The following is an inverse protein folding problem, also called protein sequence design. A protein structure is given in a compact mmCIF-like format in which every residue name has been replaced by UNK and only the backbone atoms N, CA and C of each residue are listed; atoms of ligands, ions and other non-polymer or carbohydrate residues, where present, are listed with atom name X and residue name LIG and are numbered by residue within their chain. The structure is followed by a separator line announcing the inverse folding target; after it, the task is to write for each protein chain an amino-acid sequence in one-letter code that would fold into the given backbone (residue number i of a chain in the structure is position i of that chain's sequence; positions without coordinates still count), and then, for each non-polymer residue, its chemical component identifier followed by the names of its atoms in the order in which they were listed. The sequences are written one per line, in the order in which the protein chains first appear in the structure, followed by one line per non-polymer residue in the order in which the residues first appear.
data_IF_123585773275
#
_entry.id   IF_123585773275
#
_cell.length_a   1.000
_cell.length_b   1.000
_cell.length_c   1.000
_cell.angle_alpha   90.00
_cell.angle_beta   90.00
_cell.angle_gamma   90.00
#
_symmetry.space_group_name_H-M   'P 1'
#
loop_
_entity.id
_entity.type
_entity.pdbx_description
1 polymer ?
#
# COMPACT_ATOMS: atom_id res chain seq x y z
N UNK A 1 9.64 -10.63 5.91
CA UNK A 1 9.95 -12.04 5.19
C UNK A 1 9.29 -12.74 6.26
N UNK A 2 9.01 -13.84 5.73
CA UNK A 2 7.99 -14.86 6.07
C UNK A 2 6.78 -14.74 5.91
N UNK A 3 5.97 -15.85 5.31
CA UNK A 3 4.73 -16.39 4.59
C UNK A 3 4.04 -16.36 6.29
N UNK A 4 3.08 -15.83 6.24
CA UNK A 4 2.05 -15.70 7.57
C UNK A 4 0.66 -16.11 6.84
N UNK A 5 -0.07 -16.39 6.19
CA UNK A 5 -1.21 -17.13 5.56
C UNK A 5 -1.65 -17.59 6.11
N UNK A 6 -1.04 -18.54 7.58
CA UNK A 6 -1.28 -19.93 7.62
C UNK A 6 -1.61 -19.62 9.22
N UNK A 7 -0.73 -17.99 9.47
CA UNK A 7 -0.99 -17.69 11.44
C UNK A 7 -2.30 -17.92 11.66
N UNK A 8 -3.77 -17.20 11.17
CA UNK A 8 -5.21 -17.20 11.52
C UNK A 8 -5.54 -18.39 11.65
N UNK A 9 -5.29 -19.19 10.79
CA UNK A 9 -6.04 -20.45 11.47
C UNK A 9 -5.47 -20.99 12.22
N UNK A 10 -3.90 -21.33 12.35
CA UNK A 10 -3.03 -22.15 13.61
C UNK A 10 -3.20 -21.45 14.57
N UNK A 11 -3.84 -19.90 14.56
CA UNK A 11 -4.02 -19.10 15.87
C UNK A 11 -5.62 -19.92 16.35
N UNK A 12 -6.70 -20.29 15.22
CA UNK A 12 -7.93 -20.58 15.92
C UNK A 12 -8.25 -21.89 16.66
N UNK A 13 -7.04 -22.53 15.93
CA UNK A 13 -7.06 -23.68 16.28
C UNK A 13 -6.55 -23.81 17.35
N UNK A 14 -5.78 -23.46 18.04
CA UNK A 14 -5.13 -23.00 19.49
C UNK A 14 -6.34 -22.55 20.59
N UNK A 15 -6.51 -21.32 20.23
CA UNK A 15 -7.71 -20.64 20.96
C UNK A 15 -8.92 -21.43 21.05
N UNK A 16 -9.56 -22.42 20.49
CA UNK A 16 -10.69 -22.72 20.66
C UNK A 16 -10.50 -24.26 20.65
N UNK A 17 -9.65 -25.02 21.04
CA UNK A 17 -9.02 -26.37 21.70
C UNK A 17 -9.57 -27.35 20.33
N UNK A 18 -9.43 -27.12 19.26
CA UNK A 18 -9.87 -27.89 18.08
C UNK A 18 -8.84 -29.02 17.37
N UNK A 19 -9.52 -29.83 17.82
CA UNK A 19 -8.85 -31.57 17.08
C UNK A 19 -7.88 -31.01 15.99
N UNK A 20 -6.66 -31.75 16.02
CA UNK A 20 -5.52 -31.59 14.95
C UNK A 20 -5.97 -32.48 13.87
N UNK A 21 -5.75 -32.20 12.74
CA UNK A 21 -6.03 -33.07 11.45
C UNK A 21 -5.03 -34.46 11.40
N UNK A 22 -5.87 -35.14 10.89
CA UNK A 22 -5.12 -36.70 10.86
C UNK A 22 -3.62 -36.44 10.58
N UNK A 23 -2.94 -36.06 9.78
CA UNK A 23 -1.98 -35.40 9.32
C UNK A 23 -1.61 -33.73 9.80
N UNK A 24 -0.83 -33.84 11.10
CA UNK A 24 -0.25 -32.82 11.48
C UNK A 24 0.43 -31.99 10.73
N UNK A 25 1.49 -32.67 9.83
CA UNK A 25 2.57 -31.89 9.01
C UNK A 25 1.66 -31.26 7.88
N UNK A 26 0.60 -31.64 7.69
CA UNK A 26 0.06 -30.97 6.35
C UNK A 26 -0.27 -29.21 6.70
N UNK A 27 -0.40 -29.09 8.06
CA UNK A 27 -0.72 -27.31 8.74
C UNK A 27 0.74 -26.54 8.43
N UNK A 28 2.11 -27.22 8.26
CA UNK A 28 3.56 -26.61 7.89
C UNK A 28 4.06 -27.03 6.80
N UNK A 29 3.89 -28.17 6.27
CA UNK A 29 4.45 -28.45 4.84
C UNK A 29 3.44 -27.45 3.26
N UNK A 30 4.19 -27.53 3.01
CA UNK A 30 3.38 -26.92 1.40
C UNK A 30 1.84 -27.79 0.92
N UNK A 31 0.97 -27.40 0.07
CA UNK A 31 0.12 -28.57 0.18
C UNK A 31 0.32 -28.74 -1.09
N UNK A 32 0.18 -30.30 -1.01
CA UNK A 32 0.88 -31.38 -1.98
C UNK A 32 -0.53 -31.49 -2.87
N UNK A 33 -0.02 -32.12 -4.57
CA UNK A 33 -1.41 -31.82 -5.33
C UNK A 33 -2.31 -32.67 -5.18
N UNK A 34 -3.55 -32.69 -4.66
CA UNK A 34 -4.68 -33.87 -4.49
C UNK A 34 -4.51 -33.65 -2.84
N UNK A 35 -4.14 -32.86 -1.67
CA UNK A 35 -4.25 -32.43 -0.32
C UNK A 35 -5.39 -31.49 -0.15
N UNK A 36 -6.18 -31.96 0.93
CA UNK A 36 -7.33 -31.09 1.51
C UNK A 36 -6.92 -30.08 2.04
N UNK A 37 -7.62 -28.70 1.69
CA UNK A 37 -7.21 -27.44 1.86
C UNK A 37 -6.18 -27.21 3.66
N UNK A 38 -5.39 -26.79 3.54
CA UNK A 38 -5.01 -26.60 4.60
C UNK A 38 -5.86 -25.74 5.66
N UNK A 39 -6.84 -24.86 5.24
CA UNK A 39 -7.38 -24.20 6.54
C UNK A 39 -8.29 -24.74 6.43
N UNK A 40 -9.07 -24.85 7.77
CA UNK A 40 -10.11 -24.94 8.41
C UNK A 40 -10.79 -23.64 7.86
N UNK A 41 -11.50 -24.02 7.32
CA UNK A 41 -12.35 -22.51 6.69
C UNK A 41 -13.47 -22.50 7.57
N UNK A 42 -14.15 -21.13 7.43
CA UNK A 42 -14.52 -20.44 8.40
C UNK A 42 -15.59 -21.95 8.69
N UNK A 43 -16.77 -22.13 8.19
CA UNK A 43 -17.53 -23.37 8.70
C UNK A 43 -17.15 -24.02 9.39
N UNK A 44 -15.84 -24.44 9.50
CA UNK A 44 -15.79 -25.40 10.66
C UNK A 44 -15.32 -24.48 12.37
N UNK A 45 -15.28 -23.04 12.07
CA UNK A 45 -15.42 -22.48 13.45
C UNK A 45 -16.59 -22.70 14.11
N UNK A 46 -16.46 -22.75 15.89
CA UNK A 46 -17.91 -22.78 16.20
C UNK A 46 -18.19 -21.23 16.02
N UNK A 47 -19.72 -21.00 16.71
CA UNK A 47 -20.91 -19.92 17.06
C UNK A 47 -19.54 -18.99 17.59
N UNK A 48 -18.76 -19.58 18.79
CA UNK A 48 -18.45 -18.67 20.16
C UNK A 48 -17.31 -18.21 20.08
N UNK A 49 -16.70 -18.97 18.59
CA UNK A 49 -15.19 -18.72 18.20
C UNK A 49 -14.84 -17.11 18.22
N UNK A 50 -13.61 -16.75 19.12
CA UNK A 50 -13.92 -14.97 19.51
C UNK A 50 -12.72 -14.45 17.77
N UNK A 51 -13.36 -13.65 17.04
CA UNK A 51 -13.33 -13.26 16.07
C UNK A 51 -11.96 -11.83 16.12
N UNK A 52 -12.85 -11.03 16.97
CA UNK A 52 -12.50 -9.75 17.02
C UNK A 52 -12.23 -10.02 18.66
N UNK A 53 -10.87 -9.24 19.27
CA UNK A 53 -10.25 -9.36 20.90
C UNK A 53 -10.47 -8.50 21.05
N UNK A 54 -10.41 -7.29 20.49
CA UNK A 54 -10.96 -5.75 20.67
C UNK A 54 -11.84 -4.96 20.97
N UNK A 55 -13.23 -5.89 20.64
CA UNK A 55 -14.54 -5.39 20.58
C UNK A 55 -15.54 -6.89 21.07
N UNK A 56 -14.80 -7.93 21.05
CA UNK A 56 -14.98 -8.95 21.57
C UNK A 56 -16.11 -9.54 21.06
N UNK A 57 -16.07 -9.82 19.44
CA UNK A 57 -16.53 -10.23 19.14
C UNK A 57 -16.57 -11.90 18.68
N UNK A 58 -17.50 -12.62 18.46
CA UNK A 58 -17.50 -13.49 17.86
C UNK A 58 -18.26 -13.83 16.48
N UNK A 59 -18.00 -15.37 15.73
CA UNK A 59 -18.26 -15.94 14.67
C UNK A 59 -20.01 -15.83 14.76
N UNK A 60 -20.68 -15.87 15.66
CA UNK A 60 -22.03 -16.10 15.63
C UNK A 60 -22.08 -14.73 15.84
N UNK A 61 -21.76 -13.64 16.21
CA UNK A 61 -22.03 -12.47 16.43
C UNK A 61 -22.09 -11.57 15.29
N UNK A 62 -21.27 -12.07 14.22
CA UNK A 62 -21.07 -11.47 12.64
C UNK A 62 -22.03 -12.49 11.98
N UNK A 63 -22.45 -13.69 12.16
CA UNK A 63 -23.22 -14.60 11.11
C UNK A 63 -24.90 -14.19 11.68
N UNK A 64 -24.92 -13.39 12.87
CA UNK A 64 -26.34 -12.66 13.22
C UNK A 64 -26.36 -11.60 12.62
N UNK A 65 -25.46 -10.26 12.74
CA UNK A 65 -25.07 -8.99 11.86
C UNK A 65 -25.51 -9.32 10.23
N UNK A 66 -24.99 -10.35 9.69
CA UNK A 66 -25.34 -10.77 8.44
C UNK A 66 -26.95 -11.01 8.06
N UNK A 67 -27.42 -11.86 9.12
CA UNK A 67 -28.99 -12.47 9.15
C UNK A 67 -29.81 -11.35 8.81
N UNK A 68 -29.22 -10.32 9.96
CA UNK A 68 -30.29 -8.96 10.03
C UNK A 68 -29.86 -7.70 8.88
N UNK A 69 -28.61 -8.12 7.99
CA UNK A 69 -28.60 -7.35 6.61
C UNK A 69 -27.68 -6.53 6.34
N UNK A 70 -26.23 -7.02 7.35
CA UNK A 70 -25.12 -6.55 6.96
C UNK A 70 -24.76 -7.24 5.89
N UNK A 71 -24.89 -6.64 4.37
CA UNK A 71 -24.14 -7.53 3.78
C UNK A 71 -22.60 -6.39 2.83
N UNK A 72 -21.96 -6.19 4.04
CA UNK A 72 -20.76 -5.31 3.48
C UNK A 72 -20.32 -4.91 4.90
N UNK A 73 -18.53 -5.04 4.52
CA UNK A 73 -17.64 -4.68 5.72
C UNK A 73 -17.79 -3.68 6.55
N UNK A 74 -18.86 -2.18 5.83
CA UNK A 74 -19.08 -1.35 6.67
C UNK A 74 -20.02 -1.30 7.42
N UNK A 75 -21.24 -2.16 7.10
CA UNK A 75 -21.95 -2.41 7.70
C UNK A 75 -22.02 -3.61 8.96
N UNK A 76 -20.92 -4.55 8.76
CA UNK A 76 -20.59 -4.93 9.64
C UNK A 76 -19.73 -4.31 10.82
N UNK A 77 -18.68 -3.53 10.22
CA UNK A 77 -17.86 -2.74 11.22
C UNK A 77 -19.19 -1.51 12.19
N UNK A 78 -20.21 -1.22 11.30
CA UNK A 78 -20.88 -0.19 12.41
C UNK A 78 -21.93 -0.64 13.20
N UNK A 79 -21.97 -2.62 12.92
CA UNK A 79 -22.91 -3.21 13.92
C UNK A 79 -22.47 -4.06 14.84
N UNK A 80 -21.50 -4.38 14.54
CA UNK A 80 -20.56 -5.67 15.51
C UNK A 80 -19.55 -4.38 16.26
N UNK A 81 -18.65 -3.62 15.51
CA UNK A 81 -17.61 -2.53 15.88
C UNK A 81 -16.39 -3.25 15.73
N UNK A 82 -16.64 -4.85 14.73
CA UNK A 82 -15.13 -5.80 14.76
C UNK A 82 -14.67 -4.94 13.65
N UNK A 83 -13.04 -5.37 13.89
CA UNK A 83 -12.10 -4.52 12.52
C UNK A 83 -12.59 -2.83 12.65
N UNK A 84 -12.75 -2.36 13.54
CA UNK A 84 -12.95 -0.60 14.23
C UNK A 84 -11.66 -0.17 14.98
N UNK A 85 -10.96 -1.22 15.96
CA UNK A 85 -9.59 -1.33 16.78
C UNK A 85 -8.33 -1.62 16.34
N UNK A 86 -8.11 -2.22 16.53
CA UNK A 86 -6.58 -2.50 15.58
C UNK A 86 -6.64 -2.88 14.50
N UNK A 87 -7.62 -3.30 13.96
CA UNK A 87 -7.24 -3.99 12.44
C UNK A 87 -7.49 -5.03 11.91
N UNK A 88 -6.57 -5.93 13.09
CA UNK A 88 -5.91 -7.30 13.05
C UNK A 88 -6.84 -8.98 12.55
N UNK A 89 -8.02 -8.58 12.74
CA UNK A 89 -9.47 -9.16 12.37
C UNK A 89 -10.04 -8.93 11.15
N UNK A 90 -9.54 -8.06 10.50
CA UNK A 90 -10.52 -7.57 9.52
C UNK A 90 -10.59 -8.77 8.54
N UNK A 91 -9.43 -9.30 8.11
CA UNK A 91 -9.58 -10.20 6.84
C UNK A 91 -10.33 -11.47 7.30
N UNK A 92 -10.19 -11.88 8.43
CA UNK A 92 -11.31 -13.11 9.45
C UNK A 92 -12.65 -12.95 9.00
N UNK A 93 -12.58 -11.42 9.60
CA UNK A 93 -14.10 -11.30 9.78
C UNK A 93 -14.61 -10.97 8.34
N UNK A 94 -14.04 -10.62 7.47
CA UNK A 94 -14.35 -10.41 6.01
C UNK A 94 -14.99 -12.02 5.12
N UNK A 95 -14.14 -12.83 5.78
CA UNK A 95 -14.31 -14.49 5.51
C UNK A 95 -15.61 -14.63 6.13
N UNK A 96 -15.65 -14.53 7.24
CA UNK A 96 -17.15 -15.22 7.94
C UNK A 96 -18.05 -14.34 7.28
N UNK A 97 -18.08 -13.11 6.99
CA UNK A 97 -19.19 -12.72 6.64
C UNK A 97 -19.97 -13.31 5.24
N UNK A 98 -18.28 -13.11 4.40
CA UNK A 98 -18.37 -13.95 2.66
C UNK A 98 -19.27 -15.05 2.96
N UNK A 99 -18.70 -16.26 3.81
CA UNK A 99 -19.06 -17.43 4.42
C UNK A 99 -20.82 -17.40 4.58
N UNK A 100 -21.51 -16.44 5.38
CA UNK A 100 -22.58 -16.21 6.21
C UNK A 100 -23.55 -15.55 4.67
N UNK A 101 -23.06 -14.83 3.79
CA UNK A 101 -23.42 -14.30 2.66
C UNK A 101 -23.69 -15.39 1.60
N UNK A 102 -22.75 -16.23 1.46
CA UNK A 102 -23.25 -17.60 0.57
C UNK A 102 -24.05 -18.44 0.54
N UNK A 103 -24.05 -18.58 2.82
CA UNK A 103 -25.20 -19.65 2.78
C UNK A 103 -26.59 -19.30 2.80
N UNK A 104 -27.03 -17.75 3.08
CA UNK A 104 -27.86 -16.53 1.87
C UNK A 104 -28.45 -17.01 0.93
N UNK A 105 -27.47 -17.67 0.08
CA UNK A 105 -27.67 -17.54 -1.43
C UNK A 105 -27.23 -16.29 -2.25
N UNK A 106 -27.17 -15.16 -1.06
CA UNK A 106 -26.51 -14.03 -1.79
C UNK A 106 -24.69 -14.03 -2.47
N UNK A 107 -25.15 -13.91 -3.52
CA UNK A 107 -23.79 -14.27 -4.81
C UNK A 107 -23.18 -12.34 -4.36
N UNK A 108 -21.96 -12.68 -3.79
CA UNK A 108 -20.57 -11.54 -3.41
C UNK A 108 -20.17 -11.20 -5.16
N UNK A 109 -20.88 -10.29 -5.17
CA UNK A 109 -20.66 -9.71 -6.50
C UNK A 109 -19.07 -9.42 -6.51
N UNK A 110 -18.05 -9.32 -7.33
CA UNK A 110 -16.61 -8.84 -7.05
C UNK A 110 -16.67 -7.58 -7.68
N UNK A 111 -17.76 -6.96 -8.27
CA UNK A 111 -17.57 -5.75 -9.09
C UNK A 111 -16.98 -4.71 -8.65
N UNK A 112 -16.23 -3.84 -9.44
CA UNK A 112 -15.49 -2.95 -8.94
C UNK A 112 -15.95 -1.72 -8.13
N UNK A 113 -17.37 -1.28 -9.75
CA UNK A 113 -18.40 -0.67 -9.12
C UNK A 113 -19.61 -0.81 -10.67
N UNK A 114 -20.28 0.35 -10.72
CA UNK A 114 -21.28 -0.06 -11.69
C UNK A 114 -20.94 0.26 -13.21
N UNK A 115 -19.50 0.75 -12.82
CA UNK A 115 -19.36 0.98 -14.70
C UNK A 115 -18.27 0.10 -14.82
N UNK A 116 -17.37 -1.18 -13.91
CA UNK A 116 -16.96 -2.14 -14.16
C UNK A 116 -17.32 -3.38 -13.29
N UNK A 117 -17.66 -4.14 -13.96
CA UNK A 117 -18.62 -5.73 -13.35
C UNK A 117 -17.25 -6.76 -13.62
N UNK A 118 -16.09 -6.08 -12.89
CA UNK A 118 -14.79 -6.91 -13.03
C UNK A 118 -13.74 -6.68 -11.78
N UNK A 119 -13.81 -7.40 -10.92
CA UNK A 119 -13.14 -7.00 -9.80
C UNK A 119 -11.72 -6.71 -10.28
N UNK A 120 -10.49 -5.94 -8.95
CA UNK A 120 -9.29 -5.62 -9.62
C UNK A 120 -8.29 -6.62 -9.64
N UNK A 121 -8.34 -7.64 -9.60
CA UNK A 121 -7.51 -8.68 -10.08
C UNK A 121 -8.13 -8.90 -12.20
N UNK A 122 -9.06 -8.96 -12.22
CA UNK A 122 -9.67 -9.44 -13.79
C UNK A 122 -9.07 -8.14 -14.39
N UNK A 123 -9.71 -6.90 -13.57
CA UNK A 123 -8.86 -5.71 -14.69
C UNK A 123 -7.61 -5.45 -14.86
N UNK A 124 -6.53 -6.13 -13.78
CA UNK A 124 -5.22 -6.10 -13.82
C UNK A 124 -5.11 -7.26 -15.66
N UNK A 125 -5.47 -8.27 -15.49
CA UNK A 125 -5.22 -9.29 -16.41
C UNK A 125 -6.22 -8.72 -17.76
N UNK A 126 -7.57 -7.79 -17.67
CA UNK A 126 -7.50 -7.37 -19.12
C UNK A 126 -6.76 -6.55 -19.47
N UNK A 127 -6.21 -5.73 -18.98
CA UNK A 127 -5.01 -4.73 -19.03
C UNK A 127 -4.00 -5.45 -19.49
N UNK A 128 -3.11 -6.28 -18.59
CA UNK A 128 -1.86 -7.16 -19.42
C UNK A 128 -2.40 -8.05 -20.94
N UNK A 129 -3.17 -8.40 -20.71
CA UNK A 129 -3.75 -9.70 -22.00
C UNK A 129 -3.63 -8.38 -23.15
N UNK A 130 -4.72 -7.68 -22.69
CA UNK A 130 -5.07 -7.49 -24.49
C UNK A 130 -4.48 -6.06 -24.55
N UNK A 131 -3.37 -5.76 -23.67
CA UNK A 131 -2.50 -4.52 -24.17
C UNK A 131 -3.27 -3.24 -23.86
N UNK A 132 -4.07 -3.13 -23.08
CA UNK A 132 -4.69 -1.65 -22.58
C UNK A 132 -3.64 -0.41 -21.99
N UNK A 133 -4.01 0.66 -22.72
CA UNK A 133 -2.98 1.75 -22.55
C UNK A 133 -3.55 2.58 -21.70
N UNK A 134 -5.11 2.95 -22.03
CA UNK A 134 -5.83 3.93 -21.74
C UNK A 134 -7.06 3.44 -20.99
N UNK A 135 -7.43 4.91 -19.96
CA UNK A 135 -8.78 4.43 -19.41
C UNK A 135 -9.64 4.68 -20.61
N UNK A 136 -9.92 5.10 -21.54
CA UNK A 136 -10.55 4.88 -22.31
C UNK A 136 -10.88 3.96 -23.41
N UNK A 137 -9.14 3.22 -23.78
CA UNK A 137 -9.76 1.66 -24.10
C UNK A 137 -10.67 0.75 -23.26
N UNK A 138 -10.03 0.96 -21.98
CA UNK A 138 -10.61 -0.12 -21.31
C UNK A 138 -11.86 -0.08 -20.85
N UNK A 139 -12.66 1.18 -20.87
CA UNK A 139 -13.85 1.57 -20.53
C UNK A 139 -14.88 1.24 -21.52
N UNK A 140 -14.24 2.00 -22.96
CA UNK A 140 -15.76 1.37 -24.22
C UNK A 140 -15.08 -0.08 -24.40
N UNK A 141 -14.26 -0.85 -24.21
CA UNK A 141 -14.25 -2.07 -24.43
C UNK A 141 -15.23 -3.95 -23.36
N UNK A 142 -14.76 -3.15 -21.86
CA UNK A 142 -15.05 -3.64 -20.94
C UNK A 142 -15.49 -3.34 -19.29
N UNK A 143 -15.96 -1.89 -19.62
CA UNK A 143 -17.20 -1.32 -18.89
C UNK A 143 -17.92 -0.20 -19.52
N UNK A 144 -18.47 0.57 -18.60
CA UNK A 144 -19.56 1.40 -18.97
C UNK A 144 -19.38 2.98 -18.71
N UNK A 145 -19.88 4.19 -19.38
CA UNK A 145 -20.12 5.16 -18.53
C UNK A 145 -19.09 6.20 -18.68
N UNK A 146 -18.72 7.14 -17.72
CA UNK A 146 -17.31 8.01 -17.83
C UNK A 146 -16.30 7.61 -16.40
N UNK A 147 -16.80 6.64 -15.50
CA UNK A 147 -16.25 5.94 -14.30
C UNK A 147 -16.49 6.74 -13.45
N UNK A 148 -15.76 6.79 -11.70
CA UNK A 148 -16.16 7.02 -11.00
C UNK A 148 -14.72 7.62 -9.90
N UNK A 149 -14.56 7.99 -9.04
CA UNK A 149 -13.76 7.92 -8.03
C UNK A 149 -13.39 6.78 -7.34
N UNK A 150 -13.98 5.78 -7.33
CA UNK A 150 -13.39 4.15 -7.01
C UNK A 150 -12.82 3.90 -8.30
N UNK A 151 -13.06 3.94 -9.84
CA UNK A 151 -12.58 3.09 -10.44
C UNK A 151 -11.68 3.98 -11.57
N UNK A 152 -11.43 5.15 -11.80
CA UNK A 152 -10.29 5.67 -12.17
C UNK A 152 -9.07 5.67 -11.38
N UNK A 153 -8.97 6.14 -10.12
CA UNK A 153 -7.84 5.83 -9.07
C UNK A 153 -7.50 4.14 -9.82
N UNK A 154 -8.09 3.00 -9.50
CA UNK A 154 -7.75 1.93 -9.60
C UNK A 154 -7.20 1.57 -11.02
N UNK A 155 -8.03 2.15 -12.17
CA UNK A 155 -7.11 2.05 -13.79
C UNK A 155 -5.89 2.58 -13.41
N UNK A 156 -5.85 3.84 -13.22
CA UNK A 156 -4.69 4.75 -13.23
C UNK A 156 -3.01 3.93 -12.58
N UNK A 157 -3.60 3.33 -11.48
CA UNK A 157 -2.97 2.21 -10.61
C UNK A 157 -2.14 1.12 -11.29
N UNK A 158 -3.29 0.50 -12.49
CA UNK A 158 -2.89 -0.39 -12.65
C UNK A 158 -2.83 -0.57 -14.11
N UNK A 159 -2.65 0.89 -14.59
CA UNK A 159 -1.95 1.42 -16.63
C UNK A 159 -0.42 1.69 -15.90
N UNK A 160 -0.55 1.95 -14.89
CA UNK A 160 1.04 2.81 -14.11
C UNK A 160 1.75 1.52 -13.82
N UNK A 161 1.42 0.15 -12.95
CA UNK A 161 1.79 -0.93 -12.59
C UNK A 161 2.37 -2.14 -14.22
N UNK A 162 1.55 -1.40 -14.76
CA UNK A 162 1.39 -2.41 -16.06
C UNK A 162 2.32 -1.75 -17.10
N UNK A 163 2.69 -0.73 -17.65
CA UNK A 163 3.12 0.26 -18.25
C UNK A 163 4.17 1.22 -18.00
N UNK A 164 4.37 1.52 -17.02
CA UNK A 164 5.20 2.66 -15.97
C UNK A 164 5.09 4.14 -16.75
N UNK A 165 4.41 4.51 -17.82
CA UNK A 165 4.05 5.76 -18.64
C UNK A 165 3.83 6.72 -17.86
N UNK A 166 4.87 7.99 -18.44
CA UNK A 166 4.69 9.79 -17.69
C UNK A 166 3.58 9.83 -17.35
N UNK A 167 3.01 10.42 -16.07
CA UNK A 167 1.44 10.31 -15.69
C UNK A 167 0.98 11.86 -16.40
N UNK A 168 1.74 12.82 -17.17
CA UNK A 168 1.09 13.98 -17.33
C UNK A 168 1.20 13.79 -18.93
N UNK A 169 1.04 13.00 -19.16
CA UNK A 169 0.70 12.41 -20.95
C UNK A 169 -0.69 12.66 -20.88
N UNK A 170 -0.75 13.26 -21.90
CA UNK A 170 -2.38 13.55 -22.07
C UNK A 170 -3.37 12.51 -21.95
N UNK A 171 -3.57 11.82 -22.22
CA UNK A 171 -4.06 10.08 -21.96
C UNK A 171 -4.33 9.81 -20.59
N UNK A 172 -3.30 10.05 -20.11
CA UNK A 172 -2.92 9.74 -18.13
C UNK A 172 -3.19 10.50 -16.77
N UNK A 173 -3.41 11.88 -17.67
CA UNK A 173 -3.55 13.26 -16.85
C UNK A 173 -5.03 13.42 -15.99
N UNK A 174 -5.55 12.84 -16.71
CA UNK A 174 -7.63 12.58 -15.98
C UNK A 174 -7.98 11.83 -15.34
N UNK A 175 -6.88 11.08 -15.27
CA UNK A 175 -6.59 9.91 -13.90
C UNK A 175 -6.21 10.15 -12.62
N UNK A 176 -4.95 11.36 -12.79
CA UNK A 176 -3.74 11.49 -11.70
C UNK A 176 -4.81 12.62 -10.84
N UNK A 177 -4.74 12.31 -9.84
CA UNK A 177 -4.99 13.22 -8.45
C UNK A 177 -4.41 14.17 -8.57
N UNK A 178 -4.58 15.19 -7.61
CA UNK A 178 -3.60 16.31 -7.37
C UNK A 178 -1.51 16.16 -6.94
N UNK A 179 -2.03 15.26 -5.87
CA UNK A 179 -0.33 15.05 -5.32
C UNK A 179 0.45 14.24 -7.09
N UNK A 180 -0.80 13.64 -7.83
CA UNK A 180 0.22 13.12 -8.97
C UNK A 180 0.48 13.80 -10.03
N UNK A 181 -0.42 14.88 -10.06
CA UNK A 181 -0.57 16.15 -10.96
C UNK A 181 0.85 17.20 -10.62
N UNK A 182 1.12 17.55 -9.63
CA UNK A 182 1.55 18.25 -9.23
C UNK A 182 2.93 18.16 -8.59
N UNK A 183 3.11 16.76 -8.57
CA UNK A 183 4.65 16.06 -7.80
C UNK A 183 4.83 16.56 -6.10
N UNK A 184 3.63 16.64 -5.99
CA UNK A 184 3.53 17.09 -4.71
C UNK A 184 2.50 16.74 -3.28
N UNK A 185 2.53 17.08 -2.32
CA UNK A 185 1.40 16.24 -1.38
C UNK A 185 0.76 17.86 -0.60
N UNK A 186 -0.36 17.44 -0.83
CA UNK A 186 -1.45 18.58 -0.67
C UNK A 186 -1.55 17.97 1.00
N UNK A 187 -1.53 19.40 1.68
CA UNK A 187 -1.40 19.62 3.11
C UNK A 187 -3.21 19.69 3.15
N UNK A 188 -2.95 19.65 4.91
CA UNK A 188 -4.71 19.75 5.65
C UNK A 188 -5.24 21.44 5.24
N UNK A 189 -4.02 22.10 5.13
CA UNK A 189 -4.45 23.59 4.93
C UNK A 189 -4.80 23.89 3.35
N UNK A 190 -4.24 23.51 2.18
CA UNK A 190 -4.63 23.63 0.81
C UNK A 190 -3.47 23.44 0.33
N UNK A 191 -2.14 23.71 1.35
CA UNK A 191 -0.75 24.34 0.47
C UNK A 191 -0.25 23.11 -0.08
N UNK A 192 0.70 22.98 -0.22
CA UNK A 192 1.55 21.44 -1.10
C UNK A 192 2.96 21.37 -0.01
N UNK A 193 3.36 20.40 -0.31
CA UNK A 193 4.75 19.74 0.26
C UNK A 193 5.53 19.32 -0.82
N UNK A 194 6.90 19.33 -0.69
CA UNK A 194 8.11 19.10 -2.11
C UNK A 194 8.84 18.36 -0.90
N UNK A 195 9.21 17.57 -1.73
CA UNK A 195 10.45 16.28 -1.15
C UNK A 195 11.22 16.46 -2.33
N UNK A 196 11.95 16.99 -2.68
CA UNK A 196 13.29 16.23 -3.34
C UNK A 196 13.77 14.74 -2.89
N UNK A 197 13.88 14.05 -4.23
CA UNK A 197 14.93 12.50 -3.94
C UNK A 197 16.27 13.21 -3.34
N UNK A 198 16.74 12.15 -2.15
CA UNK A 198 17.97 12.31 -1.50
C UNK A 198 18.27 10.88 -1.61
N UNK A 199 18.78 10.13 -2.37
CA UNK A 199 19.15 8.61 -2.37
C UNK A 199 19.93 8.15 -1.67
N UNK A 200 19.72 7.13 -0.59
CA UNK A 200 20.37 6.64 0.69
C UNK A 200 20.86 8.04 1.74
N UNK A 201 19.89 9.14 1.15
CA UNK A 201 20.00 10.30 2.37
C UNK A 201 20.99 11.04 2.03
N UNK A 202 21.60 11.15 0.83
CA UNK A 202 23.16 11.98 0.64
C UNK A 202 22.31 13.14 -0.18
N UNK A 203 23.13 14.33 0.35
CA UNK A 203 23.12 15.45 -0.77
C UNK A 203 24.12 16.27 -0.26
N UNK A 204 24.49 16.66 -1.74
CA UNK A 204 25.74 17.82 -1.52
C UNK A 204 25.94 19.05 -1.05
N UNK A 205 26.89 19.50 -0.38
CA UNK A 205 26.41 20.98 -0.04
C UNK A 205 25.72 22.14 -0.70
N UNK A 206 26.14 22.17 -1.93
CA UNK A 206 25.36 23.20 -2.80
C UNK A 206 23.74 22.68 -3.00
N UNK A 207 23.94 21.52 -3.35
CA UNK A 207 22.16 21.23 -3.09
C UNK A 207 21.74 21.20 -1.71
N UNK A 208 22.44 21.09 -0.77
CA UNK A 208 21.73 21.35 0.61
C UNK A 208 21.81 23.34 0.91
N UNK A 209 22.47 24.10 0.15
CA UNK A 209 22.40 25.45 0.02
C UNK A 209 21.21 25.97 -0.74
N UNK A 210 21.29 24.85 -1.79
CA UNK A 210 20.04 25.33 -2.62
C UNK A 210 18.37 25.36 -2.04
N UNK A 211 18.61 23.64 -1.36
CA UNK A 211 17.39 23.90 -0.45
C UNK A 211 16.71 24.83 0.82
N UNK A 212 17.71 25.00 1.03
CA UNK A 212 17.70 26.36 2.07
C UNK A 212 17.57 27.85 1.91
N UNK A 213 17.71 27.95 0.62
CA UNK A 213 17.74 28.89 -0.96
C UNK A 213 16.50 28.90 -0.84
N UNK A 214 15.91 28.12 -1.51
CA UNK A 214 13.90 27.71 -2.12
C UNK A 214 13.49 27.61 -0.52
N UNK A 215 13.53 26.88 0.22
CA UNK A 215 13.33 27.20 1.72
C UNK A 215 12.72 28.82 1.96
N UNK A 216 14.02 29.29 1.58
CA UNK A 216 13.76 30.90 2.64
C UNK A 216 12.98 31.41 1.42
N UNK A 217 13.38 31.39 -0.13
CA UNK A 217 12.67 32.26 -1.04
C UNK A 217 11.00 32.05 -0.95
N UNK A 218 10.40 30.68 -0.41
CA UNK A 218 9.01 30.57 -0.88
C UNK A 218 8.60 30.31 0.70
N UNK A 219 9.27 30.88 1.71
CA UNK A 219 8.78 31.33 3.09
C UNK A 219 8.48 29.55 3.28
N UNK A 220 8.84 28.54 3.39
CA UNK A 220 8.72 26.90 3.37
C UNK A 220 9.22 26.31 4.58
N UNK A 221 8.53 26.03 5.21
CA UNK A 221 9.02 25.01 6.84
C UNK A 221 9.13 24.25 6.26
N UNK A 222 10.84 23.83 7.08
CA UNK A 222 11.92 22.65 6.51
C UNK A 222 11.92 21.84 7.58
N UNK A 223 11.17 20.25 7.04
CA UNK A 223 11.46 18.89 8.48
C UNK A 223 12.28 18.00 7.48
N UNK A 224 13.06 17.47 8.17
CA UNK A 224 14.23 16.46 8.51
C UNK A 224 13.21 15.22 8.92
N UNK A 225 13.01 14.08 7.79
CA UNK A 225 11.95 13.47 8.16
C UNK A 225 12.84 11.80 8.22
N UNK A 226 12.23 11.27 8.80
CA UNK A 226 12.38 9.88 9.51
C UNK A 226 13.03 9.00 8.01
N UNK A 227 12.77 9.34 6.86
CA UNK A 227 13.11 8.96 5.52
C UNK A 227 14.65 9.99 5.19
N UNK A 228 15.25 10.06 5.64
CA UNK A 228 16.79 10.55 5.68
C UNK A 228 16.42 11.62 4.28
N UNK A 229 15.56 12.40 4.12
CA UNK A 229 14.88 13.35 3.37
C UNK A 229 14.41 14.98 3.86
N UNK A 230 14.63 15.91 3.48
CA UNK A 230 14.21 17.38 3.72
C UNK A 230 12.33 17.64 2.69
N UNK A 231 11.67 17.75 4.21
CA UNK A 231 10.04 17.95 3.30
C UNK A 231 9.82 19.19 3.08
N UNK A 232 9.77 20.26 2.17
CA UNK A 232 9.40 21.41 2.23
C UNK A 232 7.86 21.59 2.06
N UNK A 233 7.33 21.78 3.17
CA UNK A 233 5.92 22.16 3.16
C UNK A 233 5.39 24.06 3.31
N UNK A 234 4.54 24.08 2.81
CA UNK A 234 3.11 25.81 2.92
C UNK A 234 3.58 25.95 1.18
N UNK A 235 4.08 24.73 0.39
CA UNK A 235 3.95 25.61 -1.02
C UNK A 235 2.66 25.89 -1.50
N UNK A 236 2.98 27.21 -2.59
CA UNK A 236 1.35 27.50 -3.42
C UNK A 236 1.45 26.90 -4.55
N UNK A 237 0.27 26.33 -5.29
CA UNK A 237 0.15 25.78 -5.79
C UNK A 237 0.70 26.27 -7.36
N UNK A 238 0.44 28.08 -7.78
CA UNK A 238 1.29 28.35 -8.67
C UNK A 238 2.66 28.68 -8.35
N UNK A 239 3.62 28.18 -7.33
CA UNK A 239 4.76 28.40 -7.25
C UNK A 239 5.53 27.24 -7.60
N UNK A 240 5.00 25.65 -7.56
CA UNK A 240 5.22 24.76 -7.77
C UNK A 240 5.91 24.75 -8.73
N UNK A 241 5.79 25.13 -10.03
CA UNK A 241 6.60 24.63 -11.21
C UNK A 241 7.95 25.48 -10.93
N UNK A 242 7.99 26.29 -10.44
CA UNK A 242 8.91 27.36 -9.84
C UNK A 242 9.93 26.45 -9.14
N UNK A 243 9.44 26.32 -8.38
CA UNK A 243 9.94 25.26 -7.24
C UNK A 243 11.04 24.04 -7.31
N UNK A 244 10.04 23.64 -8.80
CA UNK A 244 10.50 22.06 -8.74
C UNK A 244 11.62 22.62 -10.16
N UNK A 245 11.98 23.53 -10.93
CA UNK A 245 13.05 24.16 -11.59
C UNK A 245 14.47 24.54 -11.04
N UNK A 246 14.34 25.02 -10.13
CA UNK A 246 15.00 25.74 -9.06
C UNK A 246 15.65 24.03 -8.41
N UNK A 247 14.67 23.63 -8.00
CA UNK A 247 15.13 21.77 -7.68
C UNK A 247 16.27 20.98 -8.36
N UNK A 248 15.54 20.79 -9.46
CA UNK A 248 15.86 20.31 -10.83
C UNK A 248 17.43 21.14 -11.24
N UNK A 249 17.14 22.80 -11.40
CA UNK A 249 18.77 23.03 -11.45
C UNK A 249 19.81 22.94 -10.74
N UNK A 250 19.28 22.16 -9.35
CA UNK A 250 20.13 22.14 -8.31
C UNK A 250 20.85 20.27 -8.43
N UNK A 251 20.15 20.04 -9.42
CA UNK A 251 20.37 18.37 -9.14
C UNK A 251 19.08 17.43 -9.13
N UNK A 252 18.23 18.29 -8.36
CA UNK A 252 17.46 16.87 -7.17
C UNK A 252 16.22 16.60 -8.40
N UNK A 253 15.95 15.29 -8.46
CA UNK A 253 14.40 14.85 -8.47
C UNK A 253 13.27 14.70 -7.75
N UNK A 254 12.12 14.43 -8.26
CA UNK A 254 11.12 14.30 -7.57
C UNK A 254 11.29 12.96 -6.48
N UNK A 255 11.01 13.05 -5.04
CA UNK A 255 11.55 11.85 -4.13
C UNK A 255 9.96 11.42 -4.29
N UNK A 256 8.90 11.63 -4.90
CA UNK A 256 7.74 10.83 -5.05
C UNK A 256 6.96 10.68 -3.82
N UNK A 257 7.05 11.45 -2.58
CA UNK A 257 7.35 10.94 -1.57
C UNK A 257 5.67 10.94 -1.37
N UNK A 258 4.36 11.03 -2.12
CA UNK A 258 2.97 11.11 -3.04
C UNK A 258 2.60 10.05 -2.97
N UNK A 259 3.31 9.24 -4.82
CA UNK A 259 2.60 8.31 -4.81
C UNK A 259 2.89 6.91 -4.30
N UNK A 260 2.17 5.99 -4.92
CA UNK A 260 2.22 4.60 -4.49
C UNK A 260 3.55 4.01 -4.92
N UNK A 261 4.83 4.34 -4.73
CA UNK A 261 5.64 3.73 -5.00
C UNK A 261 7.15 3.76 -4.13
N UNK A 262 8.12 3.25 -4.78
CA UNK A 262 9.88 3.20 -4.23
C UNK A 262 9.92 4.53 -3.69
N UNK A 263 9.37 4.93 -2.18
CA UNK A 263 9.47 6.45 -1.90
C UNK A 263 10.81 6.43 -1.65
N UNK A 264 11.75 6.08 -0.17
CA UNK A 264 12.92 5.55 0.12
C UNK A 264 13.62 4.43 0.38
N UNK A 265 14.94 4.27 0.17
CA UNK A 265 15.53 3.82 0.61
C UNK A 265 16.87 4.02 2.08
N UNK A 266 16.50 3.91 3.43
CA UNK A 266 17.29 4.33 4.40
C UNK A 266 18.51 3.40 4.60
N UNK A 267 19.44 4.19 4.73
CA UNK A 267 20.63 3.16 5.24
C UNK A 267 21.50 3.56 6.47
N UNK A 268 22.39 3.17 6.84
CA UNK A 268 23.29 3.87 7.61
C UNK A 268 24.28 4.17 6.96
N UNK A 269 25.38 4.72 7.39
CA UNK A 269 26.46 5.16 6.66
C UNK A 269 27.80 3.80 6.48
N UNK A 270 27.34 3.58 6.59
CA UNK A 270 28.15 1.72 6.30
C UNK A 270 29.45 1.56 6.94
N UNK A 271 29.88 0.79 6.58
CA UNK A 271 31.69 0.09 6.46
C UNK A 271 32.18 1.88 6.23
N UNK A 272 31.96 2.64 5.50
CA UNK A 272 32.87 3.22 4.79
C UNK A 272 33.00 4.68 5.94
N UNK A 273 32.38 4.36 6.70
CA UNK A 273 32.35 5.89 7.87
C UNK A 273 32.35 5.77 8.74
N UNK A 274 31.32 4.17 9.82
CA UNK A 274 30.73 3.67 10.92
C UNK A 274 31.94 2.89 11.23
N UNK A 275 32.74 3.21 12.32
CA UNK A 275 33.51 2.11 13.16
C UNK A 275 33.14 0.75 13.31
N UNK A 276 31.91 0.40 13.54
CA UNK A 276 31.14 -0.78 13.69
C UNK A 276 30.29 -1.15 12.27
N UNK A 277 30.13 -0.59 10.84
CA UNK A 277 29.75 -0.89 9.96
C UNK A 277 30.84 -1.80 9.14
N UNK A 278 29.37 -3.30 9.47
CA UNK A 278 30.59 -4.55 8.56
C UNK A 278 29.82 -4.78 7.13
N UNK A 279 29.27 -3.77 6.09
CA UNK A 279 29.14 -3.93 4.65
C UNK A 279 28.81 -2.34 4.33
N UNK A 280 28.53 -2.52 2.51
CA UNK A 280 28.34 -0.80 2.44
C UNK A 280 27.10 -1.00 2.00
N UNK A 281 26.38 -0.41 3.49
CA UNK A 281 24.53 0.04 3.33
C UNK A 281 24.43 0.84 2.44
N UNK A 282 25.28 2.46 2.25
CA UNK A 282 25.35 3.52 1.27
C UNK A 282 25.16 2.77 0.12
N UNK A 283 26.10 2.14 -0.78
CA UNK A 283 25.91 1.96 -1.92
C UNK A 283 25.32 1.18 -2.75
N UNK A 284 24.57 0.13 -1.39
CA UNK A 284 23.46 -0.90 -1.89
C UNK A 284 22.04 0.02 -1.80
N UNK A 285 21.88 0.91 -1.15
CA UNK A 285 20.97 1.51 -0.29
C UNK A 285 20.72 2.90 -1.99
N UNK A 286 21.75 3.17 -2.38
CA UNK A 286 21.64 4.30 -3.61
C UNK A 286 21.40 3.33 -5.48
N UNK A 287 21.91 2.17 -5.57
CA UNK A 287 21.52 1.13 -6.12
C UNK A 287 20.39 0.96 -6.44
N UNK A 288 19.68 0.31 -5.01
CA UNK A 288 18.21 0.06 -5.22
C UNK A 288 17.19 1.30 -5.27
N UNK A 289 17.92 2.10 -5.17
CA UNK A 289 16.91 3.95 -5.25
C UNK A 289 16.65 4.02 -6.65
N UNK A 290 17.96 4.15 -7.25
CA UNK A 290 18.14 4.37 -8.69
C UNK A 290 17.76 3.23 -9.84
N UNK A 291 17.35 1.90 -8.81
CA UNK A 291 16.78 0.92 -10.17
C UNK A 291 15.41 1.01 -9.82
N UNK A 292 14.88 1.19 -8.92
CA UNK A 292 13.92 1.21 -8.50
C UNK A 292 12.65 2.78 -8.31
N UNK A 293 13.45 3.86 -8.63
CA UNK A 293 12.62 4.98 -8.61
C UNK A 293 11.74 5.32 -9.49
N UNK A 294 10.72 5.82 -9.36
CA UNK A 294 9.53 6.01 -10.54
C UNK A 294 8.59 4.67 -10.76
N UNK A 295 9.15 3.75 -10.50
CA UNK A 295 8.32 2.28 -10.44
C UNK A 295 7.01 2.67 -9.53
N UNK A 296 6.12 2.83 -10.37
CA UNK A 296 4.43 2.67 -9.32
C UNK A 296 4.29 1.04 -9.02
N UNK A 297 3.55 1.07 -7.57
CA UNK A 297 3.20 -0.17 -7.28
C UNK A 297 1.82 0.26 -6.25
N UNK A 298 1.36 -0.79 -6.10
CA UNK A 298 -0.24 -1.19 -5.65
C UNK A 298 -0.60 -0.74 -4.32
N UNK A 299 0.92 -0.56 -3.62
CA UNK A 299 1.21 0.44 -2.24
C UNK A 299 2.45 1.28 -2.45
N UNK A 300 2.29 2.24 -1.29
CA UNK A 300 3.45 2.60 -1.04
C UNK A 300 4.69 1.87 -0.66
N UNK A 301 6.41 1.82 -0.86
CA UNK A 301 7.15 0.68 -0.31
C UNK A 301 8.10 1.38 0.28
N UNK A 302 8.77 1.20 1.33
CA UNK A 302 10.27 1.76 2.00
C UNK A 302 10.82 0.87 2.40
N UNK A 303 12.52 0.85 2.09
CA UNK A 303 13.83 -0.15 1.86
C UNK A 303 14.25 0.28 3.02
N UNK A 304 15.23 -0.52 3.80
CA UNK A 304 16.33 -0.45 4.57
C UNK A 304 17.72 -1.67 4.01
N UNK A 305 18.41 -0.52 4.11
CA UNK A 305 20.05 -1.38 3.46
C UNK A 305 20.53 -1.47 4.96
N UNK A 306 20.27 -2.05 5.85
CA UNK A 306 21.17 -2.39 7.27
C UNK A 306 22.90 -2.80 7.33
N UNK A 307 23.37 -2.26 7.81
CA UNK A 307 25.03 -2.79 7.24
C UNK A 307 25.76 -2.84 9.46
N UNK A 308 24.79 -2.86 10.42
CA UNK A 308 25.65 -2.55 11.71
C UNK A 308 24.69 -3.75 12.75
N UNK A 309 25.23 -4.68 13.40
CA UNK A 309 24.26 -5.41 13.93
C UNK A 309 23.87 -4.94 15.53
N UNK A 310 24.06 -3.36 15.71
CA UNK A 310 22.87 -2.57 16.38
C UNK A 310 21.97 -2.22 15.67
N UNK A 311 21.02 -2.25 16.06
CA UNK A 311 19.32 -2.01 15.02
C UNK A 311 19.45 -0.30 14.90
N UNK A 312 20.87 0.42 14.38
CA UNK A 312 20.61 1.35 13.44
C UNK A 312 19.28 2.48 12.72
N UNK A 313 18.86 1.50 12.36
CA UNK A 313 17.41 1.77 11.27
C UNK A 313 16.28 0.69 12.07
N UNK A 314 15.31 1.67 12.80
CA UNK A 314 14.42 0.32 13.88
C UNK A 314 13.78 -0.40 12.47
N UNK A 315 13.88 -1.52 12.54
CA UNK A 315 12.92 -2.42 11.72
C UNK A 315 11.89 -2.58 11.15
N UNK A 316 11.09 -1.92 11.43
CA UNK A 316 9.60 -1.80 11.58
C UNK A 316 9.44 -0.99 10.41
N UNK A 317 9.54 -1.33 8.94
CA UNK A 317 8.55 -1.29 7.49
C UNK A 317 6.91 -1.76 7.69
N UNK A 318 6.42 -0.50 8.16
CA UNK A 318 5.30 -0.51 7.53
C UNK A 318 4.75 -0.60 6.67
N UNK A 319 4.27 -1.37 5.48
CA UNK A 319 3.08 -1.82 4.70
C UNK A 319 2.21 -1.31 5.36
N UNK A 320 1.88 -0.27 5.11
CA UNK A 320 0.14 0.55 5.87
C UNK A 320 -0.68 -0.46 4.41
N UNK A 321 -1.25 -1.24 4.62
CA UNK A 321 -2.47 -1.72 3.93
C UNK A 321 -3.51 -0.87 3.69
#
# INVERSE_FOLDING_TARGET
MGDASDYATLLQMMLNGMALPPRPESLILPALEGAAPKALGVAALPDSAPICSCHNVSKGDICQAVNNGAGDMSAIKSCTRAATGCGGCSALVKQVMEYQLAEQGVEVKKDVCEHFPWSRQEIYHLVRVNHIHTFEQLISRYGQGHGCDVCKPLVASVLASCWNEYLLKPAHLPLQDTNDRYFANIQKDGSYSVVPRMAAGEVTPDGLIAIGQIAKRYQLYSKVTGGQRIDLFGARLEHLPAIWRELADAGFETGHAYGKSLRTVKSCVGSTWCRYGVQDSTGLAVRLEHRYKGLRARTKSRWRSPAAPANALKPRGKISG
#
